data_IF_721675992027
#
_entry.id   IF_721675992027
#
_cell.length_a   1.000
_cell.length_b   1.000
_cell.length_c   1.000
_cell.angle_alpha   90.00
_cell.angle_beta   90.00
_cell.angle_gamma   90.00
#
_symmetry.space_group_name_H-M   'P 1'
#
loop_
_entity.id
_entity.type
_entity.pdbx_description
1 polymer ?
#
# COMPACT_ATOMS: atom_id res chain seq x y z
N UNK A 1 -3.44 2.95 -5.20
CA UNK A 1 -2.67 1.76 -5.36
C UNK A 1 -3.83 0.28 -5.60
N UNK A 2 -3.67 -0.58 -6.03
CA UNK A 2 -4.46 -1.96 -6.10
C UNK A 2 -4.84 -2.38 -4.84
N UNK A 3 -5.97 -3.43 -5.10
CA UNK A 3 -6.59 -3.90 -4.01
C UNK A 3 -6.06 -5.94 -4.80
N UNK A 4 -5.77 -6.45 -4.17
CA UNK A 4 -5.72 -8.03 -4.24
C UNK A 4 -6.61 -8.76 -3.50
N UNK A 5 -7.88 -9.93 -3.68
CA UNK A 5 -8.27 -10.62 -2.80
C UNK A 5 -8.46 -11.92 -3.91
N UNK A 6 -8.84 -12.59 -2.53
CA UNK A 6 -8.53 -14.24 -3.18
C UNK A 6 -9.25 -14.97 -2.36
N UNK A 7 -10.14 -15.79 -2.65
CA UNK A 7 -11.02 -17.27 -2.02
C UNK A 7 -11.28 -18.54 -2.55
N UNK A 8 -10.66 -19.69 -1.81
CA UNK A 8 -11.01 -21.24 -2.11
C UNK A 8 -11.97 -21.48 -0.88
N UNK A 9 -12.69 -22.33 -0.96
CA UNK A 9 -13.46 -23.30 -0.38
C UNK A 9 -14.65 -22.49 -0.09
N UNK A 10 -14.93 -21.68 -0.37
CA UNK A 10 -16.65 -20.66 -0.26
C UNK A 10 -17.08 -21.46 -0.75
N UNK A 11 -18.23 -21.33 -0.72
CA UNK A 11 -19.69 -21.62 -1.27
C UNK A 11 -20.24 -20.26 -1.81
N UNK A 12 -20.39 -19.60 -1.21
CA UNK A 12 -20.57 -18.55 -1.98
C UNK A 12 -19.81 -17.41 -1.96
N UNK A 13 -18.97 -17.98 -3.32
CA UNK A 13 -18.11 -16.68 -3.56
C UNK A 13 -18.16 -15.92 -4.14
N UNK A 14 -19.15 -15.29 -4.85
CA UNK A 14 -19.35 -13.98 -5.45
C UNK A 14 -19.37 -12.55 -4.57
N UNK A 15 -20.39 -13.11 -3.14
CA UNK A 15 -20.72 -12.22 -2.30
C UNK A 15 -19.47 -11.77 -1.47
N UNK A 16 -18.62 -13.47 -1.11
CA UNK A 16 -17.05 -13.03 -0.80
C UNK A 16 -15.86 -12.26 -1.32
N UNK A 17 -16.36 -12.58 -2.89
CA UNK A 17 -15.02 -11.44 -3.07
C UNK A 17 -15.52 -10.33 -3.86
N UNK A 18 -17.00 -9.81 -3.53
CA UNK A 18 -17.29 -8.48 -3.60
C UNK A 18 -17.12 -7.94 -2.27
N UNK A 19 -17.56 -8.49 -1.23
CA UNK A 19 -17.07 -7.92 -0.05
C UNK A 19 -16.12 -7.71 0.85
N UNK A 20 -14.76 -8.45 -0.15
CA UNK A 20 -13.90 -8.59 -0.29
C UNK A 20 -12.67 -7.25 -0.85
N UNK A 21 -13.52 -7.34 -1.91
CA UNK A 21 -12.93 -5.85 -2.65
C UNK A 21 -13.70 -4.47 -2.42
N UNK A 22 -14.62 -4.29 -1.57
CA UNK A 22 -15.66 -3.43 -1.11
C UNK A 22 -14.61 -2.94 -0.11
N UNK A 23 -13.76 -4.10 0.92
CA UNK A 23 -12.84 -3.19 1.49
C UNK A 23 -11.46 -2.97 1.26
N UNK A 24 -11.02 -3.11 -0.05
CA UNK A 24 -9.80 -2.28 -0.40
C UNK A 24 -10.68 -1.40 -1.59
N UNK A 25 -11.92 -0.84 -1.69
CA UNK A 25 -12.22 -0.12 -2.98
C UNK A 25 -10.96 1.59 -2.72
N UNK A 26 -10.76 1.53 -1.54
CA UNK A 26 -9.92 2.76 -0.81
C UNK A 26 -8.78 3.00 -1.83
N UNK A 27 -8.47 1.32 -2.21
CA UNK A 27 -6.50 1.53 -2.95
C UNK A 27 -6.78 1.24 -4.02
N UNK A 28 -8.20 1.27 -4.98
CA UNK A 28 -8.66 1.72 -6.38
C UNK A 28 -10.05 1.38 -6.73
N UNK A 29 -10.51 2.64 -7.48
CA UNK A 29 -11.90 2.53 -7.65
C UNK A 29 -12.12 2.94 -9.19
N UNK A 30 -10.91 2.83 -9.97
CA UNK A 30 -11.12 3.08 -11.97
C UNK A 30 -11.21 2.04 -12.07
N UNK A 31 -11.13 0.98 -11.72
CA UNK A 31 -12.13 0.03 -12.62
C UNK A 31 -11.91 -1.81 -11.68
N UNK A 32 -13.02 -2.59 -11.46
CA UNK A 32 -12.91 -3.58 -10.57
C UNK A 32 -13.28 -4.62 -10.98
N UNK A 33 -12.98 -6.14 -10.89
CA UNK A 33 -13.13 -7.52 -11.97
C UNK A 33 -12.72 -8.91 -10.76
N UNK A 34 -13.52 -9.72 -11.01
CA UNK A 34 -13.13 -10.77 -11.00
C UNK A 34 -12.81 -11.81 -11.66
N UNK A 35 -12.38 -12.93 -11.26
CA UNK A 35 -12.23 -14.44 -11.94
C UNK A 35 -12.46 -15.62 -11.26
N UNK A 36 -13.16 -16.23 -11.81
CA UNK A 36 -14.13 -17.73 -10.78
C UNK A 36 -13.78 -19.15 -11.91
N UNK A 37 -13.41 -19.97 -11.02
CA UNK A 37 -12.76 -21.07 -11.61
C UNK A 37 -13.79 -21.94 -11.25
N UNK A 38 -14.61 -22.59 -12.83
CA UNK A 38 -15.58 -23.19 -12.88
C UNK A 38 -15.37 -24.42 -13.50
N UNK A 39 -15.88 -25.21 -13.80
CA UNK A 39 -15.71 -26.66 -13.97
C UNK A 39 -15.09 -26.98 -15.01
N UNK A 40 -15.66 -25.35 -16.02
CA UNK A 40 -15.23 -25.77 -17.65
C UNK A 40 -14.63 -24.84 -17.84
N UNK A 41 -13.53 -23.88 -17.10
CA UNK A 41 -12.66 -23.35 -16.95
C UNK A 41 -12.77 -21.84 -16.68
N UNK A 42 -12.47 -20.69 -17.02
CA UNK A 42 -11.94 -19.45 -16.37
C UNK A 42 -12.76 -18.40 -16.53
N UNK A 43 -14.26 -17.99 -15.66
CA UNK A 43 -15.20 -16.96 -16.30
C UNK A 43 -14.79 -15.62 -15.17
N UNK A 44 -14.68 -14.53 -16.19
CA UNK A 44 -13.80 -13.02 -16.03
C UNK A 44 -14.99 -12.31 -15.80
N UNK A 45 -15.24 -11.35 -15.19
CA UNK A 45 -16.47 -10.48 -15.07
C UNK A 45 -15.73 -9.13 -15.27
N UNK A 46 -15.78 -7.96 -15.51
CA UNK A 46 -15.04 -6.95 -15.26
C UNK A 46 -15.94 -5.31 -15.31
N UNK A 47 -15.35 -4.58 -14.79
CA UNK A 47 -16.60 -3.55 -14.90
C UNK A 47 -15.32 -2.09 -14.44
N UNK A 48 -15.68 -1.26 -15.61
CA UNK A 48 -15.14 0.07 -15.06
C UNK A 48 -15.98 1.16 -13.93
N UNK A 49 -15.24 1.76 -12.95
CA UNK A 49 -16.03 2.49 -12.30
C UNK A 49 -15.52 1.48 -10.81
N UNK A 50 -16.16 2.05 -9.88
CA UNK A 50 -16.65 1.35 -8.43
C UNK A 50 -16.98 0.18 -8.03
N UNK A 51 -16.69 -0.10 -7.04
CA UNK A 51 -17.27 -1.72 -7.23
C UNK A 51 -18.25 -2.43 -7.32
N UNK A 52 -19.64 -1.10 -6.67
CA UNK A 52 -21.10 -1.34 -6.92
C UNK A 52 -21.19 -1.71 -8.59
N UNK A 53 -20.22 -1.14 -9.32
CA UNK A 53 -21.31 -1.26 -10.98
C UNK A 53 -21.02 -2.72 -11.44
N UNK A 54 -19.95 -3.44 -10.52
CA UNK A 54 -19.69 -4.59 -11.00
C UNK A 54 -20.19 -5.64 -10.00
N UNK A 55 -20.71 -5.05 -8.71
CA UNK A 55 -21.63 -6.06 -8.03
C UNK A 55 -23.10 -6.26 -8.73
N UNK A 56 -23.56 -5.15 -9.25
CA UNK A 56 -24.46 -4.97 -10.35
C UNK A 56 -24.37 -6.12 -11.28
N UNK A 57 -23.54 -6.07 -12.50
CA UNK A 57 -22.93 -7.10 -13.10
C UNK A 57 -22.95 -8.83 -12.82
N UNK A 58 -22.18 -8.91 -11.48
CA UNK A 58 -22.35 -10.09 -10.37
C UNK A 58 -23.94 -10.63 -10.22
N UNK A 59 -24.72 -9.52 -10.21
CA UNK A 59 -25.85 -9.86 -9.12
C UNK A 59 -26.93 -11.36 -10.42
N UNK A 60 -26.50 -11.27 -11.78
CA UNK A 60 -27.08 -11.89 -12.69
C UNK A 60 -25.81 -13.62 -13.16
N UNK A 61 -24.96 -13.38 -12.25
CA UNK A 61 -23.79 -14.47 -12.46
C UNK A 61 -24.65 -15.65 -11.80
N UNK A 62 -24.48 -16.76 -11.96
CA UNK A 62 -24.53 -18.13 -11.74
C UNK A 62 -23.56 -18.59 -11.75
N UNK A 63 -23.13 -19.64 -10.64
CA UNK A 63 -21.68 -20.36 -10.67
C UNK A 63 -21.88 -21.21 -9.64
N UNK A 64 -21.31 -22.13 -10.17
CA UNK A 64 -20.82 -23.36 -9.44
C UNK A 64 -19.30 -23.49 -8.40
N UNK A 65 -18.46 -22.33 -9.19
CA UNK A 65 -17.55 -22.31 -8.39
C UNK A 65 -17.10 -22.04 -7.13
N UNK A 66 -15.72 -22.80 -6.08
CA UNK A 66 -16.08 -22.29 -4.84
C UNK A 66 -14.29 -21.81 -4.75
N UNK A 67 -13.64 -21.35 -5.70
CA UNK A 67 -12.40 -20.40 -6.09
C UNK A 67 -12.74 -19.63 -6.44
N UNK A 68 -12.46 -17.99 -6.49
CA UNK A 68 -11.46 -16.83 -7.30
C UNK A 68 -11.18 -16.09 -6.51
N UNK A 69 -10.51 -15.07 -7.68
CA UNK A 69 -9.52 -14.49 -7.34
C UNK A 69 -10.50 -12.64 -7.87
N UNK A 70 -10.27 -11.74 -7.15
CA UNK A 70 -10.73 -10.52 -7.75
C UNK A 70 -9.64 -9.38 -7.37
N UNK A 71 -9.63 -7.85 -7.81
CA UNK A 71 -8.64 -7.01 -8.09
C UNK A 71 -9.15 -5.86 -7.72
N UNK A 72 -8.98 -4.50 -7.27
CA UNK A 72 -9.28 -3.32 -7.86
C UNK A 72 -7.73 -1.98 -7.93
N UNK A 73 -8.75 -1.64 -8.90
CA UNK A 73 -7.64 -1.19 -10.05
C UNK A 73 -7.45 0.48 -9.83
N UNK A 74 -6.23 0.69 -9.53
CA UNK A 74 -6.11 2.08 -9.66
C UNK A 74 -4.84 2.06 -11.10
N UNK A 75 -5.34 3.32 -12.09
CA UNK A 75 -4.55 3.02 -13.30
C UNK A 75 -3.52 3.79 -13.11
N UNK A 76 -2.02 3.19 -13.02
CA UNK A 76 -0.93 3.80 -13.46
C UNK A 76 -0.68 3.34 -14.89
N UNK A 77 -0.83 2.55 -15.74
CA UNK A 77 -0.19 2.03 -16.99
C UNK A 77 -2.08 1.39 -17.84
N UNK A 78 -1.98 2.37 -19.20
CA UNK A 78 -3.30 1.89 -19.64
C UNK A 78 -4.86 2.73 -19.28
N UNK A 79 -5.16 3.28 -19.81
CA UNK A 79 -6.97 3.98 -19.25
C UNK A 79 -7.57 2.92 -18.88
N UNK A 80 -8.54 3.45 -17.87
CA UNK A 80 -9.44 2.47 -17.17
C UNK A 80 -10.63 2.20 -18.14
N UNK A 81 -10.12 1.16 -19.04
CA UNK A 81 -11.22 0.59 -19.97
C UNK A 81 -11.53 -0.89 -19.50
N UNK A 82 -12.56 -1.63 -19.89
CA UNK A 82 -12.88 -3.12 -19.85
C UNK A 82 -11.49 -3.93 -20.36
N UNK A 83 -10.87 -3.69 -21.02
CA UNK A 83 -9.50 -4.60 -21.66
C UNK A 83 -8.58 -4.21 -20.31
N UNK A 84 -8.17 -3.44 -20.44
CA UNK A 84 -7.59 -2.87 -19.17
C UNK A 84 -7.28 -3.23 -17.95
N UNK A 85 -8.87 -3.68 -17.30
CA UNK A 85 -9.16 -3.90 -16.52
C UNK A 85 -8.45 -5.57 -15.69
N UNK A 86 -8.45 -5.89 -14.29
CA UNK A 86 -7.24 -6.96 -14.13
C UNK A 86 -9.31 -7.76 -13.73
N UNK A 87 -9.08 -9.22 -14.03
CA UNK A 87 -8.30 -10.08 -14.13
C UNK A 87 -8.11 -9.98 -15.87
N UNK A 88 -6.41 -10.58 -16.16
CA UNK A 88 -6.32 -10.79 -17.43
C UNK A 88 -6.32 -12.15 -17.67
N UNK A 89 -6.82 -12.63 -18.70
CA UNK A 89 -6.31 -14.02 -19.24
C UNK A 89 -4.81 -14.33 -20.10
N UNK A 90 -4.53 -15.60 -20.12
CA UNK A 90 -3.20 -15.77 -20.87
C UNK A 90 -4.50 -15.98 -22.03
N UNK A 91 -3.07 -16.52 -23.49
CA UNK A 91 -3.59 -16.11 -24.45
C UNK A 91 -4.34 -17.88 -25.28
N UNK A 92 -3.88 -18.80 -24.37
CA UNK A 92 -5.32 -19.95 -24.24
C UNK A 92 -6.27 -20.28 -22.80
N UNK A 93 -6.33 -19.29 -22.46
CA UNK A 93 -7.09 -18.95 -21.63
C UNK A 93 -7.24 -19.96 -20.15
N UNK A 94 -5.76 -20.55 -20.16
CA UNK A 94 -5.53 -21.57 -18.88
C UNK A 94 -5.38 -20.42 -17.64
N UNK A 95 -4.92 -19.92 -17.61
CA UNK A 95 -4.61 -18.88 -16.51
C UNK A 95 -5.44 -17.57 -16.61
N UNK A 96 -5.83 -17.04 -15.09
CA UNK A 96 -6.44 -15.98 -15.09
C UNK A 96 -5.48 -15.17 -13.65
N UNK A 97 -4.97 -13.99 -14.18
CA UNK A 97 -4.03 -13.00 -12.91
C UNK A 97 -4.52 -11.76 -12.61
N UNK A 98 -4.52 -11.46 -11.66
CA UNK A 98 -4.21 -10.38 -10.96
C UNK A 98 -2.97 -9.72 -10.11
N UNK A 99 -2.84 -8.79 -10.51
CA UNK A 99 -1.77 -7.95 -10.14
C UNK A 99 -1.29 -6.63 -9.35
N UNK A 100 -0.63 -6.66 -8.77
CA UNK A 100 -0.86 -4.75 -8.16
C UNK A 100 1.14 -5.05 -8.20
N UNK A 101 1.60 -3.63 -8.47
CA UNK A 101 2.62 -3.69 -8.62
C UNK A 101 3.38 -2.75 -10.12
N UNK A 102 4.22 -3.40 -10.68
CA UNK A 102 5.15 -2.58 -12.02
C UNK A 102 6.38 -3.75 -12.06
N UNK A 103 5.83 -4.17 -13.48
CA UNK A 103 6.78 -4.31 -13.85
C UNK A 103 8.03 -4.16 -14.67
N UNK A 104 8.80 -3.89 -14.53
CA UNK A 104 10.15 -3.22 -15.03
C UNK A 104 10.63 -3.37 -16.53
N UNK A 105 10.81 -4.63 -17.00
CA UNK A 105 11.15 -5.69 -17.76
C UNK A 105 9.76 -5.50 -18.91
N UNK A 106 8.64 -4.96 -18.85
CA UNK A 106 7.64 -5.43 -19.63
C UNK A 106 7.82 -5.40 -20.82
N UNK A 107 9.20 -4.66 -21.86
CA UNK A 107 9.09 -4.25 -22.78
C UNK A 107 9.65 -5.06 -23.47
N UNK A 108 10.87 -6.10 -22.54
CA UNK A 108 11.69 -7.23 -23.19
C UNK A 108 10.42 -8.58 -22.93
N UNK A 109 9.27 -8.85 -22.42
CA UNK A 109 8.49 -9.55 -22.13
C UNK A 109 7.65 -10.05 -23.26
N UNK A 110 6.87 -8.89 -23.15
CA UNK A 110 6.44 -8.37 -24.46
C UNK A 110 6.69 -8.86 -25.80
N UNK A 111 7.98 -8.79 -26.06
CA UNK A 111 9.30 -9.23 -26.95
C UNK A 111 8.96 -10.69 -27.11
N UNK A 112 9.41 -11.05 -26.13
CA UNK A 112 9.20 -12.47 -25.72
C UNK A 112 8.05 -12.66 -26.52
N UNK A 113 6.71 -12.17 -26.08
CA UNK A 113 5.82 -13.16 -25.86
C UNK A 113 4.99 -13.05 -27.84
N UNK A 114 5.46 -11.93 -28.16
CA UNK A 114 5.47 -11.66 -29.65
C UNK A 114 6.44 -12.32 -30.79
N UNK A 115 7.67 -12.88 -30.09
CA UNK A 115 8.43 -13.82 -30.64
C UNK A 115 7.86 -15.32 -30.93
N UNK A 116 6.62 -15.10 -29.97
CA UNK A 116 6.41 -16.80 -29.56
C UNK A 116 4.95 -16.65 -30.44
N UNK A 117 4.78 -15.37 -31.15
CA UNK A 117 3.09 -15.39 -31.55
C UNK A 117 1.93 -15.35 -30.98
N UNK A 118 2.09 -14.49 -29.93
CA UNK A 118 1.27 -14.17 -28.74
C UNK A 118 1.10 -12.73 -28.48
N UNK A 119 0.01 -12.04 -28.97
CA UNK A 119 0.03 -10.53 -29.35
C UNK A 119 -0.78 -9.82 -28.46
N UNK A 120 -0.11 -9.54 -26.83
CA UNK A 120 -0.99 -9.05 -25.95
C UNK A 120 -2.29 -8.04 -26.31
N UNK A 121 -3.59 -8.02 -25.81
CA UNK A 121 -4.72 -7.01 -25.81
C UNK A 121 -4.93 -5.80 -25.16
N UNK A 122 -4.12 -5.89 -24.19
CA UNK A 122 -4.47 -5.05 -23.19
C UNK A 122 -2.99 -3.94 -23.00
N UNK A 123 -3.16 -2.64 -22.41
CA UNK A 123 -2.15 -1.88 -22.49
C UNK A 123 -1.51 -1.91 -20.96
N UNK A 124 -1.39 -3.19 -20.27
CA UNK A 124 -0.86 -3.32 -19.26
C UNK A 124 -0.18 -4.29 -18.83
N UNK A 125 1.04 -4.27 -18.35
CA UNK A 125 1.88 -4.89 -18.23
C UNK A 125 1.87 -6.67 -17.08
N UNK A 126 0.44 -6.53 -16.37
CA UNK A 126 -0.03 -7.88 -16.06
C UNK A 126 -0.64 -8.49 -17.10
N UNK A 127 -0.96 -8.35 -18.16
CA UNK A 127 -1.50 -9.57 -19.09
C UNK A 127 -0.32 -10.18 -20.00
N UNK A 128 0.42 -9.94 -19.48
CA UNK A 128 1.96 -10.44 -20.07
C UNK A 128 2.38 -11.58 -18.62
N UNK A 129 1.65 -11.41 -17.65
CA UNK A 129 2.01 -12.28 -16.33
C UNK A 129 1.75 -13.57 -16.59
N UNK A 130 0.13 -13.41 -17.08
CA UNK A 130 -0.56 -14.32 -17.47
C UNK A 130 -0.37 -14.79 -18.92
N UNK A 131 0.88 -14.33 -19.71
CA UNK A 131 0.71 -15.35 -20.84
C UNK A 131 2.32 -16.17 -20.95
N UNK A 132 2.95 -15.60 -19.87
CA UNK A 132 4.19 -16.20 -19.04
C UNK A 132 3.84 -17.24 -18.76
N UNK A 133 2.95 -17.09 -17.39
CA UNK A 133 3.04 -18.41 -16.62
C UNK A 133 2.38 -19.57 -17.96
N UNK A 134 1.71 -19.32 -18.59
CA UNK A 134 1.24 -20.63 -19.74
C UNK A 134 2.22 -21.27 -20.59
N UNK A 135 3.09 -20.14 -20.94
CA UNK A 135 4.16 -20.09 -21.73
C UNK A 135 5.30 -21.24 -20.79
N UNK A 136 4.98 -21.07 -19.38
CA UNK A 136 5.98 -21.84 -19.07
C UNK A 136 5.18 -23.20 -18.47
N UNK A 137 4.34 -23.15 -18.60
CA UNK A 137 3.39 -24.27 -17.76
C UNK A 137 4.06 -25.81 -18.40
N UNK A 138 4.10 -26.71 -18.50
CA UNK A 138 4.59 -28.33 -18.48
C UNK A 138 4.14 -29.33 -18.21
N UNK A 139 2.74 -28.79 -17.42
CA UNK A 139 2.03 -29.76 -16.48
C UNK A 139 2.23 -29.53 -15.03
N UNK A 140 3.28 -28.98 -14.87
CA UNK A 140 3.28 -28.25 -13.10
C UNK A 140 2.76 -27.00 -12.88
N UNK A 141 2.24 -26.40 -12.23
CA UNK A 141 1.58 -24.93 -12.23
C UNK A 141 2.62 -24.25 -11.10
N UNK A 142 3.36 -24.98 -9.98
CA UNK A 142 4.11 -24.46 -9.17
C UNK A 142 5.52 -23.81 -9.80
N UNK A 143 6.19 -24.78 -11.01
CA UNK A 143 7.04 -24.59 -11.76
C UNK A 143 7.26 -23.44 -12.72
N UNK A 144 5.50 -23.31 -13.24
CA UNK A 144 5.07 -22.72 -14.21
C UNK A 144 5.09 -21.03 -13.77
N UNK A 145 4.68 -21.09 -11.92
CA UNK A 145 5.17 -20.22 -11.07
C UNK A 145 6.22 -19.81 -10.62
N UNK A 146 7.14 -20.62 -10.52
CA UNK A 146 8.43 -20.44 -10.24
C UNK A 146 9.33 -19.42 -11.37
N UNK A 147 9.59 -20.45 -12.40
CA UNK A 147 10.07 -19.71 -13.96
C UNK A 147 9.38 -18.44 -14.02
N UNK A 148 8.03 -18.05 -13.91
CA UNK A 148 7.68 -16.89 -14.50
C UNK A 148 7.78 -15.49 -13.24
N UNK A 149 8.29 -15.69 -12.26
CA UNK A 149 8.18 -14.97 -11.08
C UNK A 149 9.88 -14.82 -11.12
N UNK A 150 10.91 -15.78 -11.82
CA UNK A 150 12.11 -15.99 -12.02
C UNK A 150 12.79 -14.83 -13.17
N UNK A 151 11.73 -14.43 -14.15
CA UNK A 151 11.59 -13.98 -15.57
C UNK A 151 11.05 -12.07 -15.12
N UNK A 152 10.75 -11.96 -14.19
CA UNK A 152 10.13 -10.54 -13.75
C UNK A 152 10.99 -9.90 -12.77
N UNK A 153 10.99 -8.75 -13.26
CA UNK A 153 11.98 -7.46 -12.77
C UNK A 153 10.59 -6.71 -12.45
N UNK A 154 10.82 -6.06 -10.93
CA UNK A 154 10.76 -4.74 -10.46
C UNK A 154 9.51 -5.45 -8.69
N UNK A 155 8.55 -4.82 -8.67
CA UNK A 155 7.69 -4.70 -7.46
C UNK A 155 6.49 -5.24 -8.00
N UNK A 156 6.64 -6.28 -7.25
CA UNK A 156 4.88 -7.22 -7.95
C UNK A 156 4.21 -8.47 -6.80
N UNK A 157 3.14 -7.96 -6.88
CA UNK A 157 2.36 -9.34 -6.34
C UNK A 157 0.95 -9.76 -7.04
N UNK A 158 1.37 -10.89 -7.38
CA UNK A 158 0.01 -11.80 -8.41
C UNK A 158 -0.57 -12.74 -7.15
N UNK A 159 -1.81 -12.38 -8.21
CA UNK A 159 -2.44 -14.33 -7.91
C UNK A 159 -3.29 -14.42 -8.95
N UNK A 160 -2.97 -16.21 -9.24
CA UNK A 160 -3.67 -17.16 -10.57
C UNK A 160 -4.30 -17.70 -10.08
N UNK A 161 -5.06 -18.22 -11.05
CA UNK A 161 -6.15 -19.20 -10.99
C UNK A 161 -5.70 -19.86 -12.14
N UNK A 162 -5.92 -21.28 -12.08
CA UNK A 162 -5.70 -21.96 -13.39
C UNK A 162 -6.79 -22.91 -13.79
N UNK A 163 -6.93 -23.13 -14.76
CA UNK A 163 -8.50 -23.52 -15.30
C UNK A 163 -8.19 -25.30 -15.06
N UNK A 164 -7.16 -26.31 -14.61
CA UNK A 164 -7.41 -27.38 -14.77
C UNK A 164 -7.17 -27.49 -12.98
N UNK A 165 -6.98 -26.81 -12.15
CA UNK A 165 -7.42 -27.02 -10.72
C UNK A 165 -8.18 -25.58 -10.00
N UNK A 166 -9.71 -26.28 -10.46
CA UNK A 166 -10.42 -24.78 -9.96
C UNK A 166 -10.76 -24.93 -8.37
N UNK A 167 -10.05 -25.39 -7.49
CA UNK A 167 -9.99 -24.98 -6.28
C UNK A 167 -8.65 -24.56 -5.41
N UNK A 168 -8.04 -23.73 -6.46
CA UNK A 168 -6.50 -23.73 -6.10
C UNK A 168 -6.22 -22.43 -6.62
N UNK A 169 -5.70 -21.55 -5.43
CA UNK A 169 -5.08 -20.09 -6.00
C UNK A 169 -3.37 -20.59 -6.20
N UNK A 170 -2.78 -19.72 -6.77
CA UNK A 170 -1.62 -19.66 -6.91
C UNK A 170 -1.15 -18.32 -6.84
N UNK A 171 0.06 -17.75 -5.55
CA UNK A 171 0.51 -16.77 -5.28
C UNK A 171 1.74 -16.70 -5.38
N UNK A 172 2.64 -15.41 -5.70
CA UNK A 172 3.94 -15.10 -5.65
C UNK A 172 4.11 -13.02 -5.60
N UNK A 173 5.19 -13.15 -4.97
CA UNK A 173 5.35 -12.20 -4.70
C UNK A 173 6.98 -11.20 -5.03
N UNK A 174 7.01 -10.11 -4.82
CA UNK A 174 8.26 -9.25 -4.72
C UNK A 174 8.20 -7.77 -4.23
N UNK A 175 8.70 -7.46 -3.61
CA UNK A 175 8.28 -5.88 -2.34
C UNK A 175 6.78 -5.24 -2.34
N UNK A 176 5.93 -5.92 -3.25
CA UNK A 176 4.79 -5.02 -2.96
C UNK A 176 3.89 -6.51 -1.67
N UNK A 177 2.92 -6.70 -0.93
CA UNK A 177 2.51 -6.84 -0.23
C UNK A 177 2.09 -7.98 -0.42
N UNK A 178 1.88 -8.70 0.24
CA UNK A 178 0.51 -10.22 -0.46
C UNK A 178 0.68 -11.03 1.25
N UNK A 179 -0.72 -11.10 1.60
CA UNK A 179 -1.04 -12.03 2.74
C UNK A 179 -2.29 -13.30 2.81
N UNK A 180 -1.75 -14.76 3.20
CA UNK A 180 -2.01 -15.02 2.82
C UNK A 180 -2.90 -15.98 4.42
N UNK A 181 -4.24 -15.80 3.98
CA UNK A 181 -5.53 -16.38 5.77
C UNK A 181 -5.86 -17.72 5.53
N UNK A 182 -5.58 -18.34 6.52
CA UNK A 182 -5.95 -19.89 6.71
C UNK A 182 -6.73 -19.75 7.84
N UNK A 183 -8.36 -20.54 7.10
CA UNK A 183 -9.41 -20.57 8.16
C UNK A 183 -9.53 -22.29 7.85
N UNK A 184 -10.67 -22.66 8.58
CA UNK A 184 -11.42 -24.11 8.60
C UNK A 184 -12.25 -24.12 7.22
N UNK A 185 -11.36 -25.55 6.73
CA UNK A 185 -12.29 -25.27 4.99
C UNK A 185 -12.13 -24.05 3.88
N UNK A 186 -11.31 -23.17 4.41
CA UNK A 186 -11.17 -22.38 3.01
C UNK A 186 -9.44 -21.71 3.46
N UNK A 187 -8.71 -20.90 2.66
CA UNK A 187 -7.97 -19.99 2.41
C UNK A 187 -8.26 -18.44 1.73
N UNK A 188 -8.11 -17.86 1.86
CA UNK A 188 -7.68 -16.52 1.22
C UNK A 188 -6.43 -15.62 1.43
N UNK A 189 -6.60 -15.29 0.20
CA UNK A 189 -5.62 -14.19 -0.33
C UNK A 189 -5.68 -12.66 -0.24
N UNK A 190 -5.16 -11.91 0.26
CA UNK A 190 -5.65 -10.69 0.37
C UNK A 190 -4.03 -9.73 0.21
N UNK A 191 -3.71 -8.68 -0.74
CA UNK A 191 -3.23 -7.54 -0.49
C UNK A 191 -2.84 -6.91 0.45
N UNK A 192 -3.75 -6.52 1.49
CA UNK A 192 -4.32 -6.27 2.78
C UNK A 192 -4.27 -6.94 4.32
N UNK A 193 -4.21 -7.03 5.14
CA UNK A 193 -4.89 -7.25 6.04
C UNK A 193 -6.41 -7.19 6.93
N UNK A 194 -6.50 -6.03 6.05
CA UNK A 194 -8.46 -5.49 6.60
C UNK A 194 -9.03 -6.42 5.84
N UNK A 195 -8.50 -7.07 4.60
CA UNK A 195 -9.34 -7.84 3.86
C UNK A 195 -9.33 -9.21 4.27
N UNK A 196 -7.81 -9.88 4.94
CA UNK A 196 -7.71 -11.16 4.67
C UNK A 196 -8.76 -12.33 5.80
N UNK A 197 -8.93 -11.82 6.91
CA UNK A 197 -9.84 -12.02 8.10
C UNK A 197 -9.86 -13.67 8.44
N UNK A 198 -8.84 -14.31 8.83
CA UNK A 198 -8.85 -15.70 9.05
C UNK A 198 -8.35 -15.27 10.18
N UNK A 199 -8.23 -16.78 11.31
CA UNK A 199 -7.85 -17.45 12.67
C UNK A 199 -6.18 -16.87 12.62
N UNK A 200 -5.64 -17.56 11.17
CA UNK A 200 -4.26 -17.82 10.96
C UNK A 200 -3.44 -17.08 9.86
N UNK A 201 -3.11 -16.33 9.81
CA UNK A 201 -2.62 -15.06 8.89
C UNK A 201 -0.78 -15.60 8.50
N UNK A 202 -0.16 -15.06 7.30
CA UNK A 202 0.89 -15.48 6.81
C UNK A 202 0.95 -14.62 5.78
N UNK A 203 2.21 -13.94 6.52
CA UNK A 203 3.07 -12.74 5.22
C UNK A 203 4.02 -13.63 4.05
N UNK A 204 3.46 -13.61 2.86
CA UNK A 204 4.45 -14.37 2.00
C UNK A 204 5.43 -13.55 1.75
N UNK A 205 6.94 -13.88 1.75
CA UNK A 205 8.08 -13.46 2.02
C UNK A 205 8.43 -12.84 -0.03
N UNK A 206 9.37 -11.64 0.58
CA UNK A 206 10.04 -11.76 -0.68
C UNK A 206 10.63 -12.65 -1.72
N UNK A 207 10.67 -13.18 -2.76
CA UNK A 207 10.97 -14.16 -4.12
C UNK A 207 10.50 -15.78 -3.19
N UNK A 208 9.17 -15.68 -2.14
CA UNK A 208 8.45 -16.48 -1.86
C UNK A 208 7.19 -16.77 -2.96
N UNK A 209 6.50 -18.34 -3.34
CA UNK A 209 5.27 -18.42 -3.91
C UNK A 209 4.50 -19.31 -2.82
N UNK A 210 3.33 -19.57 -3.12
CA UNK A 210 2.30 -20.17 -2.28
C UNK A 210 1.05 -20.77 -2.97
N UNK A 211 0.78 -21.79 -3.06
CA UNK A 211 -0.45 -22.66 -2.99
C UNK A 211 -1.51 -22.89 -2.18
N UNK A 212 -2.25 -22.30 -2.60
CA UNK A 212 -3.65 -22.45 -1.77
C UNK A 212 -4.98 -23.20 -2.26
N UNK A 213 -5.61 -24.02 -1.48
CA UNK A 213 -6.52 -24.91 -1.51
C UNK A 213 -7.37 -24.73 -0.36
N UNK A 214 -8.62 -25.10 -0.24
CA UNK A 214 -9.40 -25.37 0.90
C UNK A 214 -9.15 -26.07 2.11
N UNK A 215 -8.30 -27.09 2.26
CA UNK A 215 -7.53 -27.66 3.13
C UNK A 215 -6.18 -27.18 3.78
N UNK A 216 -5.50 -25.92 3.29
CA UNK A 216 -4.82 -25.33 3.84
C UNK A 216 -3.57 -24.65 2.74
N UNK A 217 -2.80 -23.99 2.99
CA UNK A 217 -1.87 -23.63 1.83
C UNK A 217 -0.27 -24.13 2.22
N UNK A 218 -0.02 -23.87 1.27
CA UNK A 218 2.07 -24.46 0.91
C UNK A 218 2.24 -23.26 0.72
N UNK A 219 3.82 -23.13 1.21
CA UNK A 219 4.53 -22.08 1.10
C UNK A 219 6.14 -22.72 0.07
N UNK A 220 6.34 -21.93 -0.92
CA UNK A 220 7.76 -22.52 -1.38
C UNK A 220 8.74 -21.39 -1.83
N UNK A 221 10.09 -21.32 -1.78
CA UNK A 221 10.70 -20.42 -1.91
C UNK A 221 12.05 -21.92 -3.26
N UNK A 222 12.50 -20.85 -4.01
CA UNK A 222 13.47 -21.54 -4.91
C UNK A 222 13.28 -23.10 -4.65
N UNK A 223 12.32 -23.67 -5.22
CA UNK A 223 10.95 -24.83 -5.19
C UNK A 223 11.55 -25.71 -4.42
N UNK A 224 11.91 -24.69 -2.91
CA UNK A 224 11.58 -25.78 -1.98
C UNK A 224 10.31 -25.58 -1.00
N UNK A 225 9.76 -26.07 -0.53
CA UNK A 225 9.14 -26.06 1.09
C UNK A 225 9.35 -25.14 1.78
N UNK A 226 8.62 -24.44 2.51
CA UNK A 226 9.36 -23.64 3.62
C UNK A 226 7.80 -23.00 4.85
N UNK A 227 8.60 -22.82 5.35
CA UNK A 227 7.61 -22.29 7.10
C UNK A 227 7.33 -21.17 6.64
N UNK A 228 5.85 -20.13 6.42
CA UNK A 228 5.83 -19.28 6.38
C UNK A 228 6.01 -18.28 7.97
N UNK A 229 6.08 -17.08 7.17
CA UNK A 229 6.07 -16.36 8.76
C UNK A 229 4.16 -16.02 9.01
N UNK A 230 4.25 -16.22 10.19
CA UNK A 230 3.14 -15.83 10.89
C UNK A 230 2.43 -14.51 11.27
N UNK A 231 1.68 -13.75 11.05
CA UNK A 231 1.32 -12.50 11.80
C UNK A 231 0.26 -12.67 12.70
N UNK A 232 0.14 -11.75 14.06
CA UNK A 232 -1.13 -11.47 14.04
C UNK A 232 -2.36 -11.20 13.04
N UNK A 233 -3.63 -12.01 13.66
CA UNK A 233 -4.50 -11.49 12.84
C UNK A 233 -5.15 -10.24 12.92
N UNK A 234 -5.33 -9.72 11.67
CA UNK A 234 -5.43 -8.62 11.81
C UNK A 234 -7.33 -7.85 12.02
N UNK A 235 -6.96 -7.07 12.86
CA UNK A 235 -8.54 -6.50 13.65
C UNK A 235 -9.45 -6.22 13.11
N UNK A 236 -10.21 -6.63 12.58
CA UNK A 236 -11.45 -6.32 11.62
C UNK A 236 -12.07 -4.74 11.99
N UNK A 237 -12.96 -4.61 13.05
CA UNK A 237 -13.28 -3.89 13.87
C UNK A 237 -12.69 -2.51 13.34
N UNK A 238 -11.08 -2.53 13.35
CA UNK A 238 -10.09 -1.23 13.02
C UNK A 238 -10.46 -0.79 11.67
N UNK A 239 -11.35 -1.94 10.83
CA UNK A 239 -11.05 -1.62 9.23
C UNK A 239 -12.79 -0.91 8.79
N UNK A 240 -13.77 -0.55 9.90
CA UNK A 240 -14.82 -0.57 9.86
C UNK A 240 -15.31 0.98 9.83
N UNK A 241 -16.48 1.71 9.11
CA UNK A 241 -15.92 2.99 9.62
C UNK A 241 -16.85 3.58 10.47
N UNK A 242 -17.52 2.95 11.66
CA UNK A 242 -17.72 3.26 12.72
C UNK A 242 -18.85 4.01 12.81
N UNK A 243 -19.80 4.28 12.22
CA UNK A 243 -21.05 5.09 11.66
C UNK A 243 -20.88 6.42 10.99
N UNK A 244 -19.17 6.72 10.83
CA UNK A 244 -18.71 7.46 9.53
C UNK A 244 -18.93 7.86 8.31
N UNK A 245 -19.82 8.69 7.28
CA UNK A 245 -20.14 8.83 6.31
C UNK A 245 -18.69 7.79 5.32
N UNK A 246 -17.49 8.27 5.46
CA UNK A 246 -16.40 8.12 5.07
C UNK A 246 -14.96 7.54 5.79
N UNK A 247 -14.19 7.06 5.41
CA UNK A 247 -12.66 6.55 6.31
C UNK A 247 -12.52 7.91 6.48
N UNK A 248 -11.75 8.94 5.20
CA UNK A 248 -11.35 10.09 5.83
C UNK A 248 -11.59 10.63 7.08
N UNK A 249 -13.35 10.89 7.27
CA UNK A 249 -13.56 11.47 8.56
C UNK A 249 -13.60 10.97 9.41
N UNK A 250 -14.22 9.75 9.68
CA UNK A 250 -13.01 8.63 10.12
C UNK A 250 -11.92 8.93 11.14
N UNK A 251 -11.09 8.78 9.93
CA UNK A 251 -9.62 8.78 10.18
C UNK A 251 -9.14 10.40 11.06
N UNK A 252 -9.45 11.43 10.60
CA UNK A 252 -9.04 12.94 10.72
C UNK A 252 -10.22 12.69 12.43
N UNK A 253 -11.02 12.31 12.74
CA UNK A 253 -11.64 12.08 14.03
C UNK A 253 -10.72 10.83 14.62
N UNK A 254 -9.88 10.06 14.64
CA UNK A 254 -8.90 9.42 15.28
C UNK A 254 -7.29 10.14 15.41
N UNK A 255 -6.95 11.32 14.90
CA UNK A 255 -5.92 11.73 15.50
C UNK A 255 -5.44 12.38 16.53
N UNK A 256 -5.96 12.30 17.54
CA UNK A 256 -6.11 12.97 19.07
C UNK A 256 -5.65 11.32 19.41
N UNK A 257 -6.47 10.31 19.67
CA UNK A 257 -5.87 9.56 19.95
C UNK A 257 -4.83 8.46 19.65
N UNK A 258 -4.29 9.01 17.97
CA UNK A 258 -3.18 8.27 17.16
C UNK A 258 -1.74 8.98 17.80
N UNK A 259 -2.28 10.57 18.20
CA UNK A 259 -0.88 10.95 18.55
C UNK A 259 -1.04 10.79 20.41
N UNK A 260 -1.30 10.76 20.79
CA UNK A 260 -1.56 9.98 22.26
C UNK A 260 -0.57 8.68 22.22
N UNK A 261 -1.18 7.34 21.72
CA UNK A 261 -0.31 6.05 21.26
C UNK A 261 0.84 6.43 20.64
N UNK A 262 1.15 7.26 19.83
CA UNK A 262 2.34 7.75 19.24
C UNK A 262 3.29 8.17 19.89
N UNK A 263 2.73 9.18 20.82
CA UNK A 263 4.03 9.43 21.94
C UNK A 263 4.12 8.79 22.79
N UNK A 264 3.12 8.05 23.43
CA UNK A 264 3.84 6.68 24.74
C UNK A 264 4.73 5.65 23.52
N UNK A 265 4.50 5.41 22.59
CA UNK A 265 5.32 4.36 22.13
C UNK A 265 6.67 5.36 21.75
N UNK A 266 7.20 6.19 22.19
CA UNK A 266 8.48 7.37 21.75
C UNK A 266 8.90 7.12 23.43
N UNK A 267 8.37 7.29 24.47
CA UNK A 267 8.67 6.92 25.38
C UNK A 267 10.29 6.63 25.73
N UNK A 268 10.98 7.41 26.21
CA UNK A 268 13.27 7.08 26.25
C UNK A 268 14.24 7.33 25.40
N UNK A 269 13.01 7.16 24.17
CA UNK A 269 13.46 7.73 22.89
C UNK A 269 14.04 9.07 22.47
N UNK A 270 15.52 9.34 22.45
CA UNK A 270 15.98 10.43 21.70
C UNK A 270 16.27 10.14 20.46
N UNK A 271 16.31 11.70 19.08
CA UNK A 271 17.19 11.73 18.72
C UNK A 271 18.33 12.78 18.72
N UNK A 272 19.21 12.56 17.83
CA UNK A 272 20.82 13.79 18.78
C UNK A 272 21.63 13.78 17.27
N UNK A 273 22.10 14.91 17.10
CA UNK A 273 23.02 15.20 16.12
C UNK A 273 22.11 15.85 14.88
N UNK A 274 23.24 15.75 13.69
CA UNK A 274 22.88 16.36 12.48
C UNK A 274 21.70 14.91 12.04
N UNK A 275 20.72 15.89 11.50
CA UNK A 275 19.87 14.80 10.64
C UNK A 275 19.69 15.53 9.09
N UNK A 276 18.97 13.98 8.61
CA UNK A 276 18.71 14.12 7.09
C UNK A 276 17.65 13.22 7.26
N UNK A 277 16.54 14.07 7.26
CA UNK A 277 15.25 13.48 6.64
C UNK A 277 15.25 13.12 5.03
N UNK A 278 14.33 11.62 5.12
CA UNK A 278 14.20 11.17 3.82
C UNK A 278 12.65 10.82 3.60
N UNK A 279 11.69 11.11 2.74
CA UNK A 279 10.39 10.74 2.41
C UNK A 279 9.50 11.03 1.47
N UNK A 280 8.38 10.23 0.83
CA UNK A 280 8.11 10.78 -0.31
C UNK A 280 6.42 12.04 0.16
N UNK A 281 6.22 12.55 -0.78
CA UNK A 281 4.43 12.85 -0.53
C UNK A 281 4.39 13.87 0.90
N UNK A 282 3.18 13.42 1.66
CA UNK A 282 3.17 13.74 3.41
C UNK A 282 4.21 13.74 4.26
N UNK A 283 4.50 12.18 4.22
CA UNK A 283 6.29 12.02 4.72
C UNK A 283 7.57 13.14 4.72
N UNK A 284 7.59 13.17 3.54
CA UNK A 284 8.64 14.57 3.06
C UNK A 284 8.14 15.81 3.58
N UNK A 285 6.60 16.39 3.49
CA UNK A 285 6.73 17.02 4.18
C UNK A 285 6.17 17.17 5.78
N UNK A 286 6.10 16.10 6.41
CA UNK A 286 6.15 15.89 7.84
C UNK A 286 7.46 16.56 8.30
N UNK A 287 8.55 15.90 7.18
CA UNK A 287 10.23 16.15 7.67
C UNK A 287 9.95 17.48 7.24
N UNK A 288 9.79 18.38 6.39
CA UNK A 288 9.85 19.52 6.36
C UNK A 288 9.57 20.39 7.69
N UNK A 289 8.37 20.11 7.84
CA UNK A 289 8.01 21.01 9.56
C UNK A 289 8.49 20.62 10.50
N UNK A 290 9.05 19.35 10.75
CA UNK A 290 9.97 19.05 11.83
C UNK A 290 11.13 19.77 11.66
N UNK A 291 11.80 20.05 10.79
CA UNK A 291 13.16 20.81 10.85
C UNK A 291 13.27 22.14 11.57
N UNK A 292 12.71 22.84 12.04
CA UNK A 292 12.60 23.78 12.62
C UNK A 292 12.70 23.56 14.27
N UNK A 293 12.15 22.60 14.66
CA UNK A 293 11.83 22.08 15.59
C UNK A 293 13.09 21.29 16.44
N UNK A 294 13.63 20.44 15.51
CA UNK A 294 15.12 19.90 15.22
C UNK A 294 15.76 20.31 16.15
N UNK A 295 16.70 21.59 15.06
CA UNK A 295 17.38 22.64 14.86
C UNK A 295 17.40 23.31 16.33
N UNK A 296 15.88 23.79 16.91
CA UNK A 296 15.62 23.85 18.39
C UNK A 296 16.03 23.22 19.24
N UNK A 297 16.34 22.40 18.91
CA UNK A 297 16.43 20.82 20.38
C UNK A 297 17.91 20.45 19.79
N UNK A 298 18.05 20.56 19.12
CA UNK A 298 19.45 19.87 19.16
C UNK A 298 20.78 20.97 18.65
N UNK A 299 20.52 21.96 18.26
CA UNK A 299 21.93 22.92 18.37
C UNK A 299 21.83 22.75 16.88
N UNK A 300 21.77 21.46 16.21
CA UNK A 300 22.65 20.75 14.80
C UNK A 300 21.72 21.11 14.07
N UNK A 301 22.70 21.23 12.79
CA UNK A 301 21.75 21.12 11.28
C UNK A 301 20.70 20.10 11.14
N UNK A 302 19.33 20.18 10.60
CA UNK A 302 18.69 19.43 9.82
C UNK A 302 18.14 19.70 8.71
N UNK A 303 18.44 18.91 7.34
CA UNK A 303 17.79 18.51 6.59
C UNK A 303 16.79 18.15 5.93
N UNK A 304 15.73 18.13 4.54
CA UNK A 304 14.90 17.02 4.53
C UNK A 304 15.13 17.28 2.72
N UNK A 305 15.06 15.99 2.35
CA UNK A 305 14.88 15.89 0.64
C UNK A 305 13.80 14.71 0.67
N UNK A 306 13.42 14.74 -0.60
CA UNK A 306 12.83 13.40 -1.25
C UNK A 306 13.70 12.41 -1.28
N UNK A 307 12.75 11.25 -0.82
CA UNK A 307 13.99 9.96 -1.02
C UNK A 307 14.50 9.54 -2.48
N UNK A 308 13.63 9.65 -3.45
CA UNK A 308 13.92 9.58 -4.76
C UNK A 308 15.27 10.78 -5.30
N UNK A 309 15.61 11.98 -5.00
CA UNK A 309 16.53 13.21 -4.95
C UNK A 309 17.44 12.39 -4.12
N UNK A 310 17.18 11.78 -3.38
CA UNK A 310 18.76 11.78 -2.19
C UNK A 310 19.37 10.19 -3.22
N UNK A 311 18.12 9.41 -3.88
CA UNK A 311 18.95 8.00 -4.71
C UNK A 311 19.62 8.39 -5.89
N UNK A 312 19.41 9.86 -6.40
CA UNK A 312 20.37 10.26 -7.38
C UNK A 312 21.61 11.36 -6.97
N UNK A 313 21.07 11.69 -5.71
CA UNK A 313 22.14 12.62 -4.94
C UNK A 313 23.74 11.99 -4.78
N UNK A 314 24.89 12.73 -5.60
CA UNK A 314 26.06 12.27 -5.40
C UNK A 314 26.83 12.95 -4.15
N UNK A 315 28.02 11.98 -3.61
CA UNK A 315 28.95 12.22 -2.53
C UNK A 315 28.59 12.72 -1.12
N UNK A 316 27.31 12.56 -0.97
CA UNK A 316 26.77 13.04 0.27
C UNK A 316 27.22 12.00 1.80
N UNK A 317 28.00 12.21 2.26
CA UNK A 317 28.52 11.60 3.36
C UNK A 317 27.53 11.42 4.72
N UNK A 318 27.54 10.33 5.21
CA UNK A 318 26.44 10.06 6.68
C UNK A 318 27.28 10.16 7.20
N UNK A 319 29.02 9.86 7.48
CA UNK A 319 29.23 9.90 8.70
C UNK A 319 29.77 10.57 9.79
N UNK A 320 29.10 10.00 11.43
CA UNK A 320 28.48 11.12 12.03
C UNK A 320 27.27 11.51 11.99
N UNK A 321 26.21 10.85 10.83
CA UNK A 321 25.02 11.70 10.81
C UNK A 321 23.81 10.17 10.84
N UNK A 322 22.62 11.08 11.20
CA UNK A 322 21.56 10.07 11.25
C UNK A 322 20.33 10.33 9.73
N UNK A 323 20.53 9.63 9.25
CA UNK A 323 18.65 9.46 8.39
C UNK A 323 17.70 8.99 9.58
N UNK A 324 16.95 10.04 9.29
CA UNK A 324 15.36 9.67 9.79
C UNK A 324 14.67 9.49 8.33
N UNK A 325 13.79 8.59 8.03
CA UNK A 325 13.06 8.04 7.03
C UNK A 325 11.82 7.71 7.38
N UNK A 326 10.68 8.81 6.65
CA UNK A 326 9.28 8.24 7.23
C UNK A 326 8.67 7.71 6.27
N UNK A 327 8.00 7.34 6.49
CA UNK A 327 7.06 6.33 5.54
C UNK A 327 6.11 5.72 6.45
N UNK A 328 4.69 6.19 6.01
CA UNK A 328 3.46 5.76 7.10
C UNK A 328 3.08 4.44 6.68
N UNK A 329 3.08 3.55 5.25
CA UNK A 329 3.46 2.51 4.91
C UNK A 329 5.02 1.14 5.32
N UNK A 330 5.83 1.87 5.33
CA UNK A 330 7.20 1.46 5.35
C UNK A 330 7.74 0.23 4.31
N UNK A 331 6.33 0.85 2.68
CA UNK A 331 6.57 -0.30 1.74
C UNK A 331 6.59 0.87 0.49
N UNK A 332 7.24 2.24 1.08
CA UNK A 332 7.42 3.24 -0.34
C UNK A 332 8.31 2.62 -0.82
N UNK A 333 9.28 2.79 -1.73
CA UNK A 333 9.87 1.66 -3.09
C UNK A 333 11.02 2.90 -2.74
N UNK A 334 11.17 4.14 -3.24
CA UNK A 334 12.47 4.93 -2.85
C UNK A 334 12.28 5.38 -1.92
N UNK A 335 11.68 5.19 -0.80
CA UNK A 335 12.24 5.41 0.70
C UNK A 335 12.87 4.14 1.22
N UNK A 336 12.21 2.71 1.14
CA UNK A 336 13.00 1.54 1.06
C UNK A 336 14.66 1.40 0.28
N UNK A 337 14.87 2.23 -0.79
CA UNK A 337 15.94 2.33 -1.68
C UNK A 337 16.63 2.91 -0.19
N UNK A 338 16.02 4.49 -0.42
CA UNK A 338 17.02 5.42 0.02
C UNK A 338 17.60 5.36 1.55
N UNK A 339 16.80 4.09 2.14
CA UNK A 339 17.30 3.09 3.30
C UNK A 339 18.86 2.53 3.52
N UNK A 340 18.11 1.60 2.66
CA UNK A 340 19.61 0.86 1.97
C UNK A 340 20.87 1.39 1.44
N UNK A 341 20.51 2.95 0.85
CA UNK A 341 21.22 3.64 0.37
C UNK A 341 22.08 4.38 1.25
N UNK A 342 21.48 5.21 2.26
CA UNK A 342 22.01 5.82 3.46
C UNK A 342 23.02 4.74 4.23
N UNK A 343 22.50 4.09 4.30
CA UNK A 343 23.20 2.85 5.36
C UNK A 343 24.99 2.45 4.31
N UNK A 344 24.55 2.67 3.33
CA UNK A 344 26.04 2.23 2.70
C UNK A 344 27.19 3.69 2.26
N UNK A 345 26.33 4.90 2.80
CA UNK A 345 26.55 6.09 3.11
C UNK A 345 27.40 6.41 4.17
N UNK A 346 27.23 5.36 5.03
CA UNK A 346 27.70 5.76 6.92
C UNK A 346 26.64 6.29 7.58
N UNK A 347 25.27 6.84 6.74
CA UNK A 347 24.16 6.90 7.87
C UNK A 347 23.87 6.45 9.13
N UNK A 348 23.56 6.50 10.20
CA UNK A 348 22.88 5.73 10.65
C UNK A 348 21.35 5.70 10.75
N UNK A 349 20.97 4.79 10.46
CA UNK A 349 19.31 4.92 10.04
C UNK A 349 18.48 4.31 11.19
N UNK A 350 16.91 5.76 11.11
CA UNK A 350 15.99 5.55 12.06
C UNK A 350 15.15 5.83 10.97
N UNK A 351 14.46 4.98 11.09
CA UNK A 351 12.69 4.99 10.39
C UNK A 351 11.45 5.23 11.34
N UNK A 352 10.41 6.03 10.92
CA UNK A 352 9.19 6.37 11.67
C UNK A 352 8.28 5.86 10.72
N UNK A 353 7.51 4.65 11.23
CA UNK A 353 6.38 4.19 10.35
C UNK A 353 5.61 3.38 11.11
N UNK A 354 4.32 3.51 10.23
CA UNK A 354 2.97 2.66 11.33
C UNK A 354 2.88 1.29 10.99
N UNK A 355 3.40 0.63 10.54
CA UNK A 355 3.61 -0.70 10.00
C UNK A 355 4.77 -1.54 10.54
N UNK A 356 4.71 -1.70 11.89
CA UNK A 356 5.40 -2.73 12.12
C UNK A 356 5.78 -4.10 11.42
N UNK A 357 7.27 -4.55 11.31
CA UNK A 357 8.29 -5.30 9.83
C UNK A 357 7.89 -4.93 9.03
N UNK A 358 7.42 -3.94 8.34
CA UNK A 358 7.12 -3.15 6.91
C UNK A 358 8.65 -3.46 6.30
N UNK A 359 9.15 -3.18 4.98
CA UNK A 359 10.64 -3.09 4.40
C UNK A 359 11.57 -2.02 4.78
N UNK A 360 10.94 -0.87 5.33
CA UNK A 360 11.66 0.42 5.74
C UNK A 360 12.13 -0.39 6.75
N UNK A 361 11.21 -0.93 8.32
CA UNK A 361 11.84 -1.28 9.29
C UNK A 361 12.83 -2.31 9.40
N UNK A 362 12.62 -3.28 8.61
CA UNK A 362 13.68 -4.24 8.16
C UNK A 362 14.99 -3.51 7.65
N UNK A 363 14.82 -2.58 7.03
CA UNK A 363 16.14 -2.00 6.35
C UNK A 363 16.99 -0.84 7.03
N UNK A 364 16.00 -0.90 8.50
CA UNK A 364 17.02 0.66 8.70
C UNK A 364 17.39 -0.05 10.43
N UNK A 365 18.23 0.45 11.08
CA UNK A 365 19.11 0.11 12.22
C UNK A 365 17.60 0.10 13.47
N UNK A 366 16.98 1.08 13.60
CA UNK A 366 15.93 1.22 14.69
C UNK A 366 14.99 1.82 13.85
N UNK A 367 13.66 1.30 14.54
CA UNK A 367 12.11 1.60 14.22
C UNK A 367 11.45 2.74 15.50
N UNK A 368 10.76 3.42 14.94
CA UNK A 368 9.54 3.75 15.81
C UNK A 368 8.20 3.59 15.24
N UNK A 369 7.90 3.08 15.81
CA UNK A 369 6.20 3.31 15.50
C UNK A 369 5.32 3.46 15.77
N UNK A 370 4.36 4.86 14.67
CA UNK A 370 3.48 5.51 15.19
C UNK A 370 2.26 5.01 16.09
N UNK A 371 1.77 3.90 15.77
CA UNK A 371 0.55 3.24 16.18
C UNK A 371 -0.72 3.97 15.96
N UNK A 372 -0.67 4.52 14.39
CA UNK A 372 -2.18 5.20 13.93
C UNK A 372 -3.03 4.37 13.40
N UNK A 373 -2.67 3.22 14.16
CA UNK A 373 -4.24 2.23 13.68
C UNK A 373 -4.05 1.89 11.79
N UNK A 374 -4.68 0.96 11.60
CA UNK A 374 -4.59 1.11 9.85
C UNK A 374 -5.61 2.62 9.36
N UNK A 375 -5.07 2.80 7.92
CA UNK A 375 -5.61 4.61 7.59
C UNK A 375 -5.87 3.69 6.10
N UNK A 376 -6.97 3.42 5.61
CA UNK A 376 -7.98 3.12 4.61
C UNK A 376 -8.00 4.11 3.49
N UNK A 377 -8.20 5.36 4.12
CA UNK A 377 -8.39 6.54 3.05
C UNK A 377 -7.07 6.74 2.51
N UNK A 378 -7.37 6.93 1.07
CA UNK A 378 -6.41 7.56 -0.50
C UNK A 378 -5.81 8.60 0.06
N UNK A 379 -5.94 9.70 0.89
CA UNK A 379 -5.09 10.82 1.21
C UNK A 379 -4.60 10.31 2.82
N UNK A 380 -3.53 10.14 3.06
CA UNK A 380 -3.16 10.22 4.37
C UNK A 380 -3.51 11.41 5.54
N UNK A 381 -4.50 11.26 6.72
CA UNK A 381 -4.61 12.53 7.72
C UNK A 381 -3.58 11.96 8.97
N UNK A 382 -4.38 10.68 10.02
CA UNK A 382 -3.35 10.28 11.14
C UNK A 382 -2.40 10.06 10.83
N UNK A 383 -1.55 9.65 9.59
CA UNK A 383 -0.42 8.96 9.46
C UNK A 383 0.16 10.44 9.45
N UNK A 384 0.44 11.25 8.93
CA UNK A 384 1.09 12.27 9.02
C UNK A 384 0.65 13.43 10.59
N UNK A 385 -0.31 13.49 11.13
CA UNK A 385 -0.01 13.86 12.48
C UNK A 385 0.30 13.26 13.06
N UNK A 386 0.50 12.42 13.26
CA UNK A 386 1.22 11.04 14.10
C UNK A 386 2.61 10.97 13.83
N UNK A 387 3.05 11.16 12.29
CA UNK A 387 4.96 11.29 12.12
C UNK A 387 5.33 12.74 13.07
N UNK A 388 4.56 13.45 12.87
CA UNK A 388 4.51 14.95 13.38
C UNK A 388 4.86 14.59 15.01
N UNK A 389 3.57 14.05 15.68
CA UNK A 389 3.53 13.95 17.44
C UNK A 389 4.96 13.24 17.77
N UNK A 390 4.95 12.17 17.06
CA UNK A 390 6.98 10.72 16.77
C UNK A 390 7.83 12.14 16.89
N UNK A 391 8.31 13.05 15.89
CA UNK A 391 8.59 13.56 15.71
C UNK A 391 9.23 15.11 16.92
N UNK A 392 8.03 15.17 17.48
CA UNK A 392 7.90 16.16 18.70
C UNK A 392 8.52 15.47 19.77
N UNK A 393 8.01 14.31 19.83
CA UNK A 393 8.42 13.47 21.14
C UNK A 393 9.61 12.62 20.91
N UNK A 394 10.11 12.95 19.83
CA UNK A 394 11.66 12.24 20.03
C UNK A 394 12.98 13.49 20.32
N UNK A 395 11.88 14.74 20.31
CA UNK A 395 13.02 16.12 20.14
C UNK A 395 12.60 16.64 21.40
N UNK A 396 11.46 16.78 21.60
CA UNK A 396 11.26 17.28 22.76
C UNK A 396 10.98 16.51 24.12
N UNK A 397 10.50 15.84 23.74
CA UNK A 397 10.29 14.20 25.36
C UNK A 397 9.02 14.06 25.26
N UNK A 398 8.53 12.96 25.42
CA UNK A 398 7.16 12.16 25.33
C UNK A 398 6.57 12.83 26.88
N UNK A 399 7.41 13.20 27.90
CA UNK A 399 7.15 13.43 29.28
C UNK A 399 7.04 15.45 29.42
N UNK A 400 7.12 16.12 27.93
CA UNK A 400 7.01 17.27 28.05
C UNK A 400 5.80 17.77 28.04
N UNK A 401 5.26 18.59 28.64
CA UNK A 401 3.91 19.31 28.66
C UNK A 401 3.62 19.62 28.03
N UNK A 402 4.07 20.57 26.71
CA UNK A 402 3.91 20.45 25.37
C UNK A 402 3.37 19.54 24.70
N UNK A 403 4.50 18.53 24.70
CA UNK A 403 3.96 17.19 24.01
C UNK A 403 2.81 16.74 24.53
N UNK A 404 2.47 16.40 25.99
CA UNK A 404 1.55 15.55 26.54
C UNK A 404 0.15 16.50 26.03
N UNK A 405 0.11 17.39 25.38
CA UNK A 405 -0.67 18.31 25.74
C UNK A 405 -1.68 18.21 24.05
N UNK A 406 -0.57 17.44 23.26
CA UNK A 406 -0.74 17.28 21.70
C UNK A 406 -1.55 16.89 21.05
N UNK A 407 -2.68 15.89 22.08
CA UNK A 407 -3.85 15.64 21.64
C UNK A 407 -4.97 16.27 21.97
N UNK A 408 -4.78 16.92 23.27
CA UNK A 408 -5.85 17.57 23.64
C UNK A 408 -6.14 19.01 22.50
N UNK A 409 -5.04 19.21 21.86
CA UNK A 409 -5.02 20.37 20.59
C UNK A 409 -4.92 20.15 19.61
N UNK A 410 -5.45 19.06 19.78
CA UNK A 410 -5.62 18.15 17.99
C UNK A 410 -6.92 18.18 18.50
N UNK A 411 -7.40 17.62 19.27
CA UNK A 411 -8.99 17.67 19.40
C UNK A 411 -9.86 18.80 19.28
N UNK A 412 -9.59 19.90 20.21
CA UNK A 412 -9.45 21.13 19.66
C UNK A 412 -10.06 21.61 18.49
N UNK A 413 -8.54 21.46 17.24
CA UNK A 413 -8.60 21.85 16.53
C UNK A 413 -9.40 21.07 15.34
N UNK A 414 -10.15 20.12 15.79
CA UNK A 414 -11.13 19.15 15.14
C UNK A 414 -12.51 19.81 15.13
N UNK A 415 -12.42 21.47 16.28
CA UNK A 415 -13.64 21.69 16.25
C UNK A 415 -14.34 22.59 15.26
N UNK A 416 -13.23 22.78 14.03
CA UNK A 416 -13.10 23.81 13.39
C UNK A 416 -13.97 23.61 11.63
N UNK A 417 -15.18 22.24 12.26
CA UNK A 417 -15.98 21.65 10.97
C UNK A 417 -16.98 22.75 10.19
N UNK A 418 -16.89 24.11 10.71
CA UNK A 418 -17.94 24.92 10.74
C UNK A 418 -16.91 25.71 9.35
N UNK A 419 -16.19 26.33 10.07
CA UNK A 419 -14.94 26.91 9.27
C UNK A 419 -14.74 26.48 8.42
N UNK A 420 -13.80 25.23 8.25
CA UNK A 420 -14.19 24.13 6.91
C UNK A 420 -14.88 24.26 6.08
N UNK A 421 -16.37 23.96 6.11
CA UNK A 421 -17.24 23.69 5.28
C UNK A 421 -17.47 25.26 4.88
N UNK A 422 -17.14 26.32 5.50
CA UNK A 422 -17.47 27.40 4.93
C UNK A 422 -16.53 28.02 4.06
N UNK A 423 -15.21 27.57 4.17
CA UNK A 423 -13.74 27.68 3.12
C UNK A 423 -14.27 26.90 2.16
N UNK A 424 -14.61 25.61 2.40
CA UNK A 424 -14.87 24.84 1.19
C UNK A 424 -15.61 25.19 0.24
N UNK A 425 -16.65 26.02 0.33
CA UNK A 425 -17.29 27.08 -0.55
C UNK A 425 -16.90 27.88 -1.69
N UNK A 426 -16.02 28.97 -0.86
CA UNK A 426 -15.09 29.59 -2.06
C UNK A 426 -14.04 28.90 -2.77
N UNK A 427 -14.00 27.44 -2.55
CA UNK A 427 -13.07 26.67 -4.02
C UNK A 427 -14.00 26.13 -4.90
N UNK A 428 -15.15 25.74 -4.60
CA UNK A 428 -15.90 25.65 -5.52
C UNK A 428 -16.13 26.49 -7.21
N UNK A 429 -15.85 27.74 -7.40
CA UNK A 429 -15.91 28.40 -8.64
C UNK A 429 -14.20 28.20 -8.75
N UNK A 430 -13.27 28.02 -8.15
CA UNK A 430 -12.21 29.05 -8.13
C UNK A 430 -11.35 27.41 -9.01
N UNK A 431 -10.52 28.16 -10.03
CA UNK A 431 -9.57 27.07 -10.46
C UNK A 431 -8.10 26.75 -10.12
N UNK A 432 -7.39 27.45 -8.94
CA UNK A 432 -6.48 26.82 -8.36
C UNK A 432 -6.99 27.23 -6.54
N UNK A 433 -5.99 26.77 -5.71
CA UNK A 433 -5.84 27.22 -4.74
C UNK A 433 -4.21 27.42 -3.92
N UNK A 434 -3.99 28.19 -2.98
CA UNK A 434 -2.90 28.64 -2.46
C UNK A 434 -2.67 28.24 -1.32
N UNK A 435 -1.48 27.49 -0.24
CA UNK A 435 -1.47 27.45 0.89
C UNK A 435 -0.02 27.94 1.45
N UNK A 436 0.22 28.86 2.18
CA UNK A 436 0.85 29.99 2.33
C UNK A 436 1.43 29.76 3.60
N UNK A 437 2.91 29.31 4.13
CA UNK A 437 2.99 29.04 5.17
C UNK A 437 4.67 29.54 5.50
N UNK A 438 5.30 29.83 6.97
CA UNK A 438 6.26 29.91 6.93
C UNK A 438 7.26 28.94 8.17
N UNK A 439 8.69 28.63 7.82
CA UNK A 439 9.42 27.43 8.56
C UNK A 439 8.40 25.94 9.03
N UNK A 440 8.13 25.57 10.26
CA UNK A 440 7.46 24.59 10.27
C UNK A 440 5.83 24.80 9.38
N UNK A 441 5.18 25.85 9.28
CA UNK A 441 4.04 26.06 8.61
C UNK A 441 4.06 25.96 7.32
N UNK A 442 5.49 25.76 6.24
CA UNK A 442 5.57 25.74 5.64
C UNK A 442 5.20 23.85 4.59
N UNK A 443 5.87 23.05 5.98
CA UNK A 443 5.44 21.46 5.87
C UNK A 443 3.91 21.72 5.84
N UNK A 444 3.15 22.04 6.43
CA UNK A 444 1.82 22.07 6.58
C UNK A 444 1.03 22.88 5.54
N UNK A 445 1.62 23.70 4.96
CA UNK A 445 1.26 24.47 4.04
C UNK A 445 1.32 23.23 2.57
N UNK A 446 2.19 22.56 2.54
CA UNK A 446 2.58 21.84 1.34
C UNK A 446 1.92 20.42 1.35
N UNK A 447 1.65 20.19 2.86
CA UNK A 447 0.57 19.06 3.09
C UNK A 447 -1.12 19.26 2.35
N UNK A 448 -1.33 20.54 3.06
CA UNK A 448 -3.20 21.06 2.69
C UNK A 448 -2.99 21.03 1.48
N UNK A 449 -1.87 21.80 0.58
CA UNK A 449 -2.19 21.51 -1.07
C UNK A 449 -2.01 20.29 -1.57
N UNK A 450 -1.30 19.44 -0.91
CA UNK A 450 -1.03 17.93 -1.55
C UNK A 450 -2.54 17.08 -1.21
N UNK A 451 -3.31 17.26 0.21
CA UNK A 451 -4.44 16.97 0.05
C UNK A 451 -5.61 17.42 -0.70
N UNK A 452 -5.79 18.89 -0.70
CA UNK A 452 -6.84 18.87 -1.84
C UNK A 452 -6.46 18.82 -3.38
N UNK A 453 -5.57 18.72 -3.92
CA UNK A 453 -5.23 17.91 -4.80
C UNK A 453 -5.77 16.59 -5.01
N UNK A 454 -5.25 16.16 -4.21
CA UNK A 454 -5.50 14.04 -4.13
C UNK A 454 -6.78 14.13 -3.92
N UNK A 455 -7.50 14.81 -3.56
CA UNK A 455 -9.05 14.29 -2.96
C UNK A 455 -9.95 15.46 -4.24
N UNK A 456 -9.62 16.21 -4.55
CA UNK A 456 -10.56 17.47 -5.49
C UNK A 456 -9.96 17.18 -6.74
N UNK A 457 -8.81 17.26 -7.23
CA UNK A 457 -8.15 17.27 -8.38
C UNK A 457 -7.76 18.70 -8.69
N UNK A 458 -8.59 19.62 -7.48
CA UNK A 458 -8.33 21.09 -8.52
C UNK A 458 -6.57 21.56 -7.88
N UNK A 459 -5.68 22.50 -8.63
CA UNK A 459 -4.80 22.68 -8.99
C UNK A 459 -4.54 23.75 -7.39
N UNK A 460 -3.60 23.11 -6.75
CA UNK A 460 -3.39 23.59 -5.77
C UNK A 460 -2.06 23.80 -5.30
N UNK A 461 -1.43 24.50 -4.68
CA UNK A 461 0.26 25.29 -4.40
C UNK A 461 0.54 25.36 -3.00
N UNK A 462 1.66 24.48 -2.35
CA UNK A 462 2.04 24.76 -1.13
C UNK A 462 3.32 26.32 -1.15
N UNK A 463 3.46 26.96 -0.89
CA UNK A 463 4.41 27.97 -1.16
C UNK A 463 5.07 28.65 0.15
N UNK A 464 6.22 29.37 0.37
CA UNK A 464 6.81 29.65 1.35
C UNK A 464 6.12 31.27 1.37
N UNK A 465 5.96 31.47 2.54
CA UNK A 465 6.27 33.19 3.09
C UNK A 465 7.20 33.83 2.97
N UNK A 466 7.33 34.85 1.76
CA UNK A 466 8.41 35.88 2.38
C UNK A 466 9.42 35.45 1.08
#
# INVERSE_FOLDING_TARGET
MCGIIGYTGVSDIIPALVEGLERLEYRGYDSAGVALAEKDGLRVVKSVGRISNLAEKLSSVRTDAHCGIGHTRWATHGRPTEINCHPHLSFGKKFAVVHNGIIENCRNLDKLCRCRGITPVSDTDSELIAHLLELNFDGDVLSAVRRTAEMLEGSFAVAALYAGSPNEIYAFRRSSPLIVGVGDGMCCLASDGCAARTEREYILGDGQYARLSPHGAEFFSRGKSVSPKRIPASDALSCERGGHPHFMIKEIAEQPEAAARTIESVRGKRLRGEVLYLGCGSSYNAALAAIPLTERQTGERAFAMTASEFLFSEKLSGRGKTAVLLSQSGETADTVAAALQAKRRGYRTVCISNVARSSLTRACERSVLTHAGPEISVATTKGFTSQEAALAALYVGSNADEVRRLPFEIERALDCDGDAKAASELFRPQGSAFFIGRRADCGVAFEGALKLREITYIPAFGLSAG
#
